data_IF_855536638435
#
_entry.id   IF_855536638435
#
_cell.length_a   1.000
_cell.length_b   1.000
_cell.length_c   1.000
_cell.angle_alpha   90.00
_cell.angle_beta   90.00
_cell.angle_gamma   90.00
#
_symmetry.space_group_name_H-M   'P 1'
#
loop_
_entity.id
_entity.type
_entity.pdbx_description
1 polymer ?
#
# COMPACT_ATOMS: atom_id res chain seq x y z
N UNK A 1 -4.80 -35.55 1.36
CA UNK A 1 -3.73 -35.57 1.74
C UNK A 1 -3.10 -34.28 1.41
N UNK A 2 -4.16 -33.15 1.51
CA UNK A 2 -3.35 -31.35 1.28
C UNK A 2 -2.24 -31.14 2.23
N UNK A 3 -1.63 -30.44 1.13
CA UNK A 3 -0.35 -30.40 1.70
C UNK A 3 -0.59 -29.00 1.91
N UNK A 4 -0.20 -28.72 3.59
CA UNK A 4 -0.23 -27.53 4.32
C UNK A 4 0.31 -26.88 3.28
N UNK A 5 0.44 -25.56 3.00
CA UNK A 5 1.52 -24.90 2.43
C UNK A 5 1.53 -24.00 2.94
N UNK A 6 2.31 -23.59 3.90
CA UNK A 6 2.93 -23.12 4.72
C UNK A 6 4.55 -21.88 3.90
N UNK A 7 3.38 -20.84 3.72
CA UNK A 7 5.55 -20.47 2.47
C UNK A 7 5.87 -19.76 3.59
N UNK A 8 5.62 -19.43 4.58
CA UNK A 8 6.81 -19.23 5.60
C UNK A 8 7.94 -20.33 6.29
N UNK A 9 7.26 -21.39 6.42
CA UNK A 9 7.74 -22.37 6.57
C UNK A 9 8.76 -23.08 5.30
N UNK A 10 8.28 -22.87 3.96
CA UNK A 10 8.69 -23.44 3.17
C UNK A 10 9.67 -22.14 2.27
N UNK A 11 9.85 -21.10 2.62
CA UNK A 11 10.83 -20.12 2.29
C UNK A 11 12.05 -20.70 3.66
N UNK A 12 11.43 -20.80 4.56
CA UNK A 12 13.05 -21.44 5.91
C UNK A 12 13.31 -22.33 5.51
N UNK A 13 12.73 -23.47 5.31
CA UNK A 13 12.92 -24.61 4.53
C UNK A 13 13.84 -24.92 3.30
N UNK A 14 13.52 -23.99 2.78
CA UNK A 14 14.39 -23.65 1.14
C UNK A 14 15.61 -22.75 1.49
N UNK A 15 15.64 -21.60 2.80
CA UNK A 15 17.00 -21.07 2.69
C UNK A 15 17.55 -21.79 3.52
N UNK A 16 17.20 -23.31 4.53
CA UNK A 16 18.15 -23.56 5.27
C UNK A 16 18.24 -24.73 4.43
N UNK A 17 17.76 -25.45 3.29
CA UNK A 17 18.56 -26.38 2.71
C UNK A 17 19.16 -25.87 1.32
N UNK A 18 19.18 -24.24 1.16
CA UNK A 18 20.04 -24.10 0.57
C UNK A 18 21.61 -23.15 0.91
N UNK A 19 21.51 -23.01 2.14
CA UNK A 19 22.48 -22.51 2.58
C UNK A 19 23.16 -23.69 3.46
N UNK A 20 22.86 -24.66 3.52
CA UNK A 20 22.93 -26.19 4.11
C UNK A 20 24.09 -26.92 3.03
N UNK A 21 23.98 -26.62 1.70
CA UNK A 21 24.67 -27.14 0.12
C UNK A 21 25.04 -26.12 -0.55
N UNK A 22 25.21 -24.59 0.58
CA UNK A 22 25.63 -23.75 -0.25
C UNK A 22 26.98 -22.78 1.18
N UNK A 23 27.32 -23.60 1.82
CA UNK A 23 27.92 -22.99 3.01
C UNK A 23 28.13 -21.17 2.92
N UNK A 24 29.04 -20.99 2.02
CA UNK A 24 29.72 -19.86 1.33
C UNK A 24 28.86 -18.78 1.32
N UNK A 25 27.57 -19.38 1.11
CA UNK A 25 26.58 -18.03 0.58
C UNK A 25 26.02 -17.21 1.74
N UNK A 26 25.89 -16.01 1.59
CA UNK A 26 25.51 -15.02 2.74
C UNK A 26 24.58 -14.53 1.76
N UNK A 27 22.87 -14.44 2.41
CA UNK A 27 22.04 -13.78 2.16
C UNK A 27 22.41 -12.39 2.04
N UNK A 28 22.30 -11.69 1.07
CA UNK A 28 22.38 -10.57 0.41
C UNK A 28 21.36 -9.85 1.39
N UNK A 29 22.29 -8.32 2.36
CA UNK A 29 21.21 -7.57 2.81
C UNK A 29 20.75 -6.63 1.71
N UNK A 30 18.96 -6.48 2.20
CA UNK A 30 18.62 -5.52 0.92
C UNK A 30 19.38 -4.19 0.95
N UNK A 31 19.77 -3.57 -0.66
CA UNK A 31 20.50 -2.35 -0.60
C UNK A 31 19.83 -0.95 -0.27
N UNK A 32 19.98 0.03 0.37
CA UNK A 32 19.58 1.29 0.98
C UNK A 32 19.02 1.71 -0.01
N UNK A 33 19.36 2.00 -1.38
CA UNK A 33 18.50 2.15 -2.40
C UNK A 33 17.01 1.23 -2.39
N UNK A 34 16.51 0.04 -2.09
CA UNK A 34 15.46 -0.24 -2.09
C UNK A 34 14.59 0.37 -1.11
N UNK A 35 14.96 1.37 -0.31
CA UNK A 35 14.52 2.05 1.32
C UNK A 35 14.13 3.18 0.92
N UNK A 36 14.59 3.80 0.03
CA UNK A 36 13.98 5.32 -0.47
C UNK A 36 13.03 5.88 -0.85
N UNK A 37 12.22 4.53 -1.52
CA UNK A 37 10.72 5.02 -1.82
C UNK A 37 10.05 5.16 -0.98
N UNK A 38 9.90 5.08 0.47
CA UNK A 38 9.44 5.26 1.72
C UNK A 38 9.39 6.08 1.96
N UNK A 39 10.42 7.14 1.82
CA UNK A 39 10.66 8.80 2.09
C UNK A 39 9.74 9.54 1.22
N UNK A 40 8.97 9.12 0.10
CA UNK A 40 8.07 9.28 -0.87
C UNK A 40 6.51 8.95 -0.64
N UNK A 41 5.87 8.23 0.58
CA UNK A 41 4.97 7.76 0.37
C UNK A 41 4.83 8.55 1.92
N UNK A 42 3.28 8.48 2.03
CA UNK A 42 2.77 9.50 2.87
C UNK A 42 3.24 8.71 4.53
N UNK A 43 3.23 9.61 5.45
CA UNK A 43 3.76 9.36 6.98
C UNK A 43 2.48 8.47 7.57
N UNK A 44 1.39 9.14 6.93
CA UNK A 44 -0.18 8.03 7.76
C UNK A 44 -0.61 8.15 6.48
N UNK A 45 -1.09 6.84 6.34
CA UNK A 45 -2.42 6.20 5.98
C UNK A 45 -3.49 6.45 5.74
N UNK A 46 -4.65 6.72 5.20
CA UNK A 46 -6.10 6.91 5.54
C UNK A 46 -6.80 6.18 5.92
N UNK A 47 -6.63 4.21 5.88
CA UNK A 47 -6.78 3.27 6.05
C UNK A 47 -5.68 2.44 6.57
N UNK A 48 -5.94 1.16 6.83
CA UNK A 48 -4.91 -0.05 7.80
C UNK A 48 -4.83 -1.10 5.98
N UNK A 49 -5.65 -0.55 5.22
CA UNK A 49 -5.79 -1.73 4.09
C UNK A 49 -4.22 -1.36 2.89
N UNK A 50 -4.39 0.53 3.21
CA UNK A 50 -3.31 0.79 2.51
C UNK A 50 -2.20 1.19 2.62
N UNK A 51 -2.22 0.45 4.08
CA UNK A 51 -0.72 0.38 4.75
C UNK A 51 0.00 -1.21 4.89
N UNK A 52 -0.92 -1.69 4.88
CA UNK A 52 -0.95 -3.10 4.52
C UNK A 52 -0.52 -3.38 3.37
N UNK A 53 -0.77 -2.80 2.02
CA UNK A 53 -0.85 -3.13 0.98
C UNK A 53 0.47 -2.41 0.48
N UNK A 54 1.32 -1.67 1.21
CA UNK A 54 2.10 -0.93 1.34
C UNK A 54 4.21 -1.86 1.57
N UNK A 55 3.23 -2.33 2.83
CA UNK A 55 4.62 -3.20 3.95
C UNK A 55 4.63 -4.83 2.70
N UNK A 56 3.00 -5.02 2.36
CA UNK A 56 3.69 -6.03 1.86
C UNK A 56 3.81 -6.48 0.47
N UNK A 57 3.92 -5.15 -0.38
CA UNK A 57 4.87 -4.93 -1.45
C UNK A 57 6.05 -4.74 -1.32
N UNK A 58 6.52 -3.99 -0.09
CA UNK A 58 8.10 -4.08 0.31
C UNK A 58 8.74 -5.10 0.53
N UNK A 59 7.84 -5.90 2.00
CA UNK A 59 8.19 -7.53 2.25
C UNK A 59 9.11 -8.13 0.46
N UNK A 60 7.78 -8.10 -0.33
CA UNK A 60 7.93 -8.87 -1.16
C UNK A 60 8.93 -8.60 -2.00
N UNK A 61 9.26 -7.30 -2.46
CA UNK A 61 10.52 -7.13 -3.04
C UNK A 61 12.04 -7.32 -2.42
N UNK A 62 12.06 -7.59 -0.74
CA UNK A 62 12.72 -7.49 0.04
C UNK A 62 13.25 -9.02 -0.47
N UNK A 63 12.46 -9.41 -0.36
CA UNK A 63 12.10 -11.88 -0.35
C UNK A 63 13.13 -11.37 -1.45
N UNK A 64 12.16 -10.66 -2.95
CA UNK A 64 12.82 -11.73 -3.62
C UNK A 64 13.88 -10.66 -4.55
N UNK A 65 14.52 -9.58 -3.93
CA UNK A 65 16.17 -9.58 -4.29
C UNK A 65 16.64 -10.62 -3.00
N UNK A 66 16.48 -10.94 -1.98
CA UNK A 66 17.46 -11.91 -1.25
C UNK A 66 17.55 -13.02 -2.01
N UNK A 67 16.24 -13.49 -2.90
CA UNK A 67 16.09 -14.75 -3.34
C UNK A 67 17.00 -14.91 -4.35
N UNK A 68 17.60 -13.64 -4.60
CA UNK A 68 18.48 -13.55 -6.24
C UNK A 68 17.15 -13.51 -7.37
N UNK A 69 15.65 -13.01 -7.30
CA UNK A 69 15.04 -13.35 -7.72
C UNK A 69 14.93 -11.61 -8.31
N UNK A 70 15.68 -11.07 -8.71
CA UNK A 70 15.84 -9.63 -9.49
C UNK A 70 14.68 -9.47 -10.27
N UNK A 71 14.47 -9.85 -11.24
CA UNK A 71 13.38 -9.95 -12.20
C UNK A 71 12.02 -9.25 -11.75
N UNK A 72 11.21 -10.05 -10.72
CA UNK A 72 10.21 -10.04 -9.71
C UNK A 72 10.47 -8.75 -8.83
N UNK A 73 11.54 -8.79 -8.21
CA UNK A 73 11.91 -7.64 -6.85
C UNK A 73 11.69 -6.53 -7.89
N UNK A 74 12.37 -6.46 -9.32
CA UNK A 74 11.87 -5.15 -9.93
C UNK A 74 10.18 -4.39 -10.33
N UNK A 75 9.65 -5.50 -11.01
CA UNK A 75 8.14 -5.32 -10.73
C UNK A 75 7.75 -4.99 -9.81
N UNK A 76 7.81 -5.61 -8.51
CA UNK A 76 7.38 -5.12 -7.18
C UNK A 76 7.82 -3.79 -6.98
N UNK A 77 9.29 -3.52 -6.85
CA UNK A 77 9.41 -2.21 -6.87
C UNK A 77 8.92 -0.81 -7.86
N UNK A 78 8.62 -1.41 -9.44
CA UNK A 78 7.70 -0.32 -9.60
C UNK A 78 6.30 -0.55 -9.57
N UNK A 79 5.64 -1.64 -8.80
CA UNK A 79 4.65 -1.18 -7.97
C UNK A 79 4.25 -0.34 -7.33
N UNK A 80 5.76 -0.21 -6.05
CA UNK A 80 5.91 0.77 -5.01
C UNK A 80 5.98 2.17 -5.83
N UNK A 81 6.99 2.20 -6.97
CA UNK A 81 7.06 3.83 -7.65
C UNK A 81 5.55 4.32 -8.10
N UNK A 82 4.67 3.12 -8.54
CA UNK A 82 3.51 3.60 -9.19
C UNK A 82 2.61 4.19 -7.54
N UNK A 83 2.89 3.45 -6.86
CA UNK A 83 2.09 3.71 -5.39
C UNK A 83 2.48 5.41 -5.21
N UNK A 84 3.67 5.62 -5.00
CA UNK A 84 3.90 7.22 -4.73
C UNK A 84 3.68 8.10 -5.40
N UNK A 85 3.70 7.75 -6.92
CA UNK A 85 3.05 8.51 -8.14
C UNK A 85 1.38 8.68 -7.58
N UNK A 86 0.63 7.75 -7.30
CA UNK A 86 -0.88 7.92 -7.18
C UNK A 86 -0.96 8.83 -6.32
N UNK A 87 -0.43 8.56 -5.09
CA UNK A 87 0.25 9.70 -3.90
C UNK A 87 -0.04 11.53 -4.09
N UNK A 88 0.72 11.49 -4.66
CA UNK A 88 1.26 12.73 -5.93
C UNK A 88 -0.17 12.94 -6.43
N UNK A 89 -0.61 12.10 -6.89
CA UNK A 89 -1.69 12.88 -7.91
C UNK A 89 -2.77 12.67 -7.18
N UNK A 90 -3.39 12.46 -6.02
CA UNK A 90 -4.15 12.60 -4.64
C UNK A 90 -4.41 13.59 -4.39
N UNK A 91 -2.65 14.15 -4.36
CA UNK A 91 -2.46 15.81 -3.94
C UNK A 91 -2.59 17.09 -4.56
N UNK A 92 -2.64 16.30 -6.37
CA UNK A 92 -2.97 16.99 -7.41
C UNK A 92 -4.61 17.40 -7.14
N UNK A 93 -4.98 16.34 -7.03
CA UNK A 93 -6.18 16.58 -7.18
C UNK A 93 -6.87 17.79 -5.84
N UNK A 94 -6.33 17.16 -4.77
CA UNK A 94 -6.57 18.45 -3.54
C UNK A 94 -6.09 19.90 -4.10
N UNK A 95 -4.98 19.97 -4.70
CA UNK A 95 -4.27 21.29 -4.86
C UNK A 95 -4.79 21.72 -6.02
N UNK A 96 -5.62 21.12 -7.00
CA UNK A 96 -6.06 21.84 -8.32
C UNK A 96 -7.28 20.83 -8.82
N UNK A 97 -8.46 20.51 -8.33
CA UNK A 97 -9.38 19.49 -8.36
C UNK A 97 -9.97 19.86 -9.67
N UNK A 98 -10.55 21.42 -10.34
CA UNK A 98 -10.99 21.82 -11.49
C UNK A 98 -10.38 21.23 -12.88
N UNK A 99 -8.32 21.34 -12.72
CA UNK A 99 -7.36 21.09 -13.59
C UNK A 99 -7.44 19.64 -13.60
N UNK A 100 -7.19 18.75 -12.57
CA UNK A 100 -7.39 17.23 -12.31
C UNK A 100 -8.36 17.08 -13.23
N UNK A 101 -9.75 17.08 -12.86
CA UNK A 101 -11.09 16.88 -13.05
C UNK A 101 -10.98 16.99 -15.08
N UNK A 102 -10.69 18.12 -15.12
CA UNK A 102 -10.46 18.12 -16.60
C UNK A 102 -9.51 17.00 -17.47
N UNK A 103 -8.41 16.78 -17.06
CA UNK A 103 -7.58 16.40 -17.35
C UNK A 103 -7.80 14.82 -17.32
N UNK A 104 -8.79 14.32 -16.34
CA UNK A 104 -9.04 13.40 -16.17
C UNK A 104 -10.32 13.04 -17.23
N UNK A 105 -11.33 14.12 -17.37
CA UNK A 105 -11.99 13.95 -18.42
C UNK A 105 -11.74 14.00 -19.92
N UNK A 106 -10.27 14.32 -20.35
CA UNK A 106 -9.67 14.40 -21.79
C UNK A 106 -9.16 12.85 -21.78
N UNK A 107 -8.52 12.09 -20.56
CA UNK A 107 -8.00 10.87 -20.79
C UNK A 107 -8.31 9.84 -21.29
N UNK A 108 -9.53 9.77 -20.17
CA UNK A 108 -10.85 8.99 -20.06
C UNK A 108 -12.05 8.59 -21.19
N UNK A 109 -12.50 10.26 -21.41
CA UNK A 109 -13.63 10.72 -22.29
C UNK A 109 -14.93 10.34 -21.72
N UNK A 110 -15.02 9.02 -22.25
CA UNK A 110 -17.08 8.58 -22.32
C UNK A 110 -16.43 7.74 -20.70
N UNK A 111 -15.43 7.21 -20.48
CA UNK A 111 -15.02 6.25 -19.09
C UNK A 111 -14.71 7.46 -17.81
N UNK A 112 -14.90 8.83 -18.01
CA UNK A 112 -14.51 9.90 -17.17
C UNK A 112 -15.84 9.80 -15.88
N UNK A 113 -17.05 9.44 -16.42
CA UNK A 113 -17.49 9.28 -15.31
C UNK A 113 -17.55 8.12 -14.28
N UNK A 114 -16.86 6.85 -14.51
CA UNK A 114 -16.48 5.99 -14.24
C UNK A 114 -15.51 5.88 -13.07
N UNK A 115 -15.07 6.85 -13.51
CA UNK A 115 -13.35 7.11 -12.44
C UNK A 115 -13.84 7.66 -11.40
N UNK A 116 -15.14 8.63 -10.99
CA UNK A 116 -15.82 9.17 -10.08
C UNK A 116 -16.84 8.14 -9.37
N UNK A 117 -16.76 6.83 -10.01
CA UNK A 117 -18.16 6.18 -9.38
C UNK A 117 -18.18 5.75 -8.03
N UNK A 118 -19.06 5.24 -7.27
CA UNK A 118 -19.11 4.61 -6.22
C UNK A 118 -17.93 3.55 -6.15
N UNK A 119 -17.83 2.52 -7.25
CA UNK A 119 -16.77 1.33 -7.16
C UNK A 119 -15.18 1.56 -7.21
N UNK A 120 -14.91 2.89 -7.35
CA UNK A 120 -13.71 3.71 -8.07
C UNK A 120 -13.19 4.69 -6.61
N UNK A 121 -14.08 4.65 -6.07
CA UNK A 121 -13.68 5.84 -4.52
C UNK A 121 -14.22 5.36 -3.65
N UNK A 122 -13.47 5.27 -2.46
CA UNK A 122 -14.06 5.41 -0.72
C UNK A 122 -14.32 6.09 -0.28
N UNK A 123 -15.64 6.02 0.59
CA UNK A 123 -16.74 6.96 0.93
C UNK A 123 -16.87 8.62 -0.17
N UNK A 124 -17.03 7.98 -1.02
CA UNK A 124 -17.23 9.18 -2.31
C UNK A 124 -16.51 10.29 -2.68
N UNK A 125 -14.75 9.60 -1.75
CA UNK A 125 -13.48 10.40 -2.50
C UNK A 125 -12.65 9.65 -3.13
N UNK A 126 -12.04 9.97 -3.91
CA UNK A 126 -10.29 9.47 -4.43
C UNK A 126 -9.68 9.02 -3.46
N UNK A 127 -9.25 7.91 -4.04
CA UNK A 127 -7.95 7.29 -2.78
C UNK A 127 -6.73 7.18 -3.57
N UNK A 128 -5.87 6.69 -3.54
CA UNK A 128 -4.54 6.08 -4.67
C UNK A 128 -5.07 5.35 -5.15
N UNK A 129 -5.56 4.50 -5.25
CA UNK A 129 -6.16 3.38 -6.08
C UNK A 129 -6.86 3.85 -7.10
N UNK A 130 -7.63 4.85 -6.92
CA UNK A 130 -8.70 5.14 -7.81
C UNK A 130 -7.88 5.35 -9.53
N UNK A 131 -6.49 6.09 -9.11
CA UNK A 131 -5.62 5.87 -10.45
C UNK A 131 -5.20 4.86 -11.16
N UNK A 132 -5.63 3.77 -10.46
CA UNK A 132 -5.17 2.73 -11.12
C UNK A 132 -6.15 2.35 -12.19
N UNK A 133 -7.37 2.80 -12.69
CA UNK A 133 -7.96 3.19 -13.67
C UNK A 133 -7.39 3.39 -14.63
N UNK A 134 -6.59 4.27 -14.84
CA UNK A 134 -6.29 5.03 -15.58
C UNK A 134 -5.17 4.16 -16.47
N UNK A 135 -4.46 4.33 -17.52
CA UNK A 135 -3.57 3.21 -17.96
C UNK A 135 -1.96 3.92 -17.65
N UNK A 136 -1.32 3.15 -16.59
CA UNK A 136 0.23 3.76 -16.05
C UNK A 136 0.77 4.77 -16.84
N UNK A 137 0.94 4.39 -18.52
CA UNK A 137 1.76 5.47 -19.26
C UNK A 137 0.62 6.90 -19.43
N UNK A 138 -0.27 6.44 -19.26
CA UNK A 138 -1.50 8.17 -19.34
C UNK A 138 -1.43 8.82 -17.89
N UNK A 139 -1.16 8.21 -17.17
CA UNK A 139 -1.27 8.37 -15.76
C UNK A 139 -0.61 10.03 -15.53
N UNK A 140 0.86 9.41 -15.75
CA UNK A 140 2.04 10.69 -16.18
C UNK A 140 1.19 11.59 -16.59
N UNK A 141 0.69 11.76 -17.58
CA UNK A 141 0.12 13.11 -18.12
C UNK A 141 -0.31 14.60 -17.16
N UNK A 142 -1.19 13.52 -15.93
CA UNK A 142 -1.67 14.75 -15.05
C UNK A 142 -0.37 15.50 -14.08
N UNK A 143 0.55 15.30 -14.55
CA UNK A 143 1.74 15.97 -13.54
C UNK A 143 2.26 17.46 -14.64
N UNK A 144 1.42 17.30 -15.80
CA UNK A 144 1.80 18.52 -16.42
C UNK A 144 1.23 19.80 -15.72
N UNK A 145 0.32 19.39 -15.04
CA UNK A 145 -0.39 20.46 -14.38
C UNK A 145 0.34 21.18 -13.24
N UNK A 146 1.30 20.10 -12.51
CA UNK A 146 2.71 20.66 -11.91
C UNK A 146 4.04 21.16 -12.47
N UNK A 147 3.93 21.35 -14.16
CA UNK A 147 4.78 21.50 -14.84
C UNK A 147 5.98 20.44 -15.17
N UNK A 148 5.77 19.64 -15.67
CA UNK A 148 6.25 18.37 -16.14
C UNK A 148 6.43 18.64 -17.44
N UNK A 149 7.62 18.29 -17.80
CA UNK A 149 8.16 18.40 -19.53
C UNK A 149 8.03 17.18 -20.11
N UNK A 150 7.88 17.15 -21.61
CA UNK A 150 8.06 16.07 -22.21
C UNK A 150 8.91 14.95 -22.43
N UNK A 151 10.12 15.18 -21.74
CA UNK A 151 11.53 15.02 -21.21
C UNK A 151 11.12 14.06 -20.67
N UNK A 152 11.14 14.16 -19.41
CA UNK A 152 10.68 13.99 -18.30
C UNK A 152 9.30 12.95 -18.44
N UNK A 153 8.23 13.33 -18.75
CA UNK A 153 7.28 12.05 -19.18
C UNK A 153 8.06 10.91 -20.51
N UNK A 154 8.62 10.93 -20.95
CA UNK A 154 9.10 9.94 -22.07
C UNK A 154 9.92 9.03 -21.27
N UNK A 155 10.70 9.38 -20.44
CA UNK A 155 11.62 8.62 -19.61
C UNK A 155 10.98 7.96 -18.31
N UNK A 156 9.40 8.44 -18.44
CA UNK A 156 8.77 8.08 -16.92
C UNK A 156 7.77 6.75 -18.32
N UNK A 157 7.32 7.30 -18.86
CA UNK A 157 6.82 5.87 -20.48
C UNK A 157 7.26 4.82 -20.52
N UNK A 158 8.71 5.26 -20.71
CA UNK A 158 10.13 4.47 -20.68
C UNK A 158 10.42 3.43 -19.45
N UNK A 159 9.97 3.32 -18.65
CA UNK A 159 10.08 2.72 -17.00
C UNK A 159 9.08 2.13 -17.48
N UNK A 160 7.60 2.16 -17.75
CA UNK A 160 6.66 1.42 -18.11
C UNK A 160 7.02 0.22 -19.09
N UNK A 161 7.62 0.85 -19.86
CA UNK A 161 7.96 -0.22 -21.41
C UNK A 161 8.94 -1.34 -20.73
N UNK A 162 9.35 -0.48 -19.68
CA UNK A 162 10.90 -1.33 -19.32
C UNK A 162 10.19 -2.63 -18.80
N UNK A 163 9.35 -2.31 -17.35
CA UNK A 163 8.75 -3.08 -16.43
C UNK A 163 7.65 -4.37 -17.32
N UNK A 164 7.42 -3.55 -18.61
CA UNK A 164 6.44 -4.47 -19.47
C UNK A 164 7.25 -5.57 -20.22
N UNK A 165 8.18 -5.30 -20.76
CA UNK A 165 9.11 -6.17 -20.81
C UNK A 165 9.33 -7.49 -20.07
N UNK A 166 9.67 -7.30 -19.11
CA UNK A 166 10.35 -8.23 -17.95
C UNK A 166 8.90 -8.36 -17.01
N UNK A 167 8.15 -8.07 -17.35
CA UNK A 167 6.79 -8.81 -16.93
C UNK A 167 6.19 -9.76 -17.66
N UNK A 168 6.22 -9.64 -19.20
CA UNK A 168 5.69 -10.58 -20.13
C UNK A 168 6.22 -12.03 -19.99
N UNK A 169 5.42 -12.82 -19.75
CA UNK A 169 6.12 -14.37 -19.99
C UNK A 169 6.53 -14.86 -21.58
N UNK A 170 8.01 -13.99 -21.48
CA UNK A 170 8.82 -14.56 -22.93
C UNK A 170 10.13 -15.63 -22.76
N UNK A 171 9.94 -15.91 -21.72
CA UNK A 171 10.62 -17.59 -21.19
C UNK A 171 12.13 -16.69 -20.90
N UNK A 172 12.12 -15.95 -20.63
CA UNK A 172 13.79 -14.79 -20.53
C UNK A 172 13.81 -14.07 -19.29
N UNK A 173 14.76 -13.99 -18.41
CA UNK A 173 14.98 -13.51 -17.27
C UNK A 173 15.97 -12.32 -17.50
N UNK A 174 15.88 -11.01 -17.83
CA UNK A 174 16.77 -10.28 -18.24
C UNK A 174 17.36 -9.42 -17.45
N UNK A 175 17.14 -9.61 -15.69
CA UNK A 175 17.97 -8.91 -14.73
C UNK A 175 18.05 -10.39 -14.03
N UNK A 176 19.68 -10.81 -14.44
CA UNK A 176 20.65 -11.82 -13.71
C UNK A 176 21.39 -11.50 -12.79
N UNK A 177 21.29 -10.28 -12.30
CA UNK A 177 22.15 -9.66 -10.95
C UNK A 177 21.94 -8.57 -10.05
N UNK A 178 22.13 -8.67 -9.13
CA UNK A 178 21.92 -7.69 -8.36
C UNK A 178 22.14 -5.95 -8.58
N UNK A 179 23.64 -5.69 -9.37
CA UNK A 179 24.07 -4.93 -9.86
C UNK A 179 23.21 -4.03 -10.89
N UNK A 180 22.99 -4.95 -11.92
CA UNK A 180 21.66 -4.64 -12.72
C UNK A 180 19.97 -4.31 -12.05
N UNK A 181 20.06 -4.55 -11.20
CA UNK A 181 18.87 -4.75 -10.62
C UNK A 181 18.78 -3.10 -9.41
N UNK A 182 19.94 -2.77 -8.69
CA UNK A 182 20.39 -1.46 -8.69
C UNK A 182 20.38 -0.36 -9.29
N UNK A 183 21.04 -1.00 -10.53
CA UNK A 183 21.28 0.08 -11.15
C UNK A 183 19.59 0.45 -11.47
N UNK A 184 18.92 -0.38 -12.29
CA UNK A 184 17.24 0.02 -12.57
C UNK A 184 16.33 0.85 -11.62
N UNK A 185 16.73 0.55 -10.04
CA UNK A 185 16.25 0.94 -8.69
C UNK A 185 16.80 2.19 -8.83
N UNK A 186 17.34 2.92 -8.88
CA UNK A 186 18.34 4.00 -8.91
C UNK A 186 17.70 5.02 -9.93
N UNK A 187 17.21 4.41 -10.83
CA UNK A 187 16.56 4.95 -11.98
C UNK A 187 15.16 5.13 -11.74
N UNK A 188 14.79 4.31 -11.24
CA UNK A 188 13.18 5.24 -10.40
C UNK A 188 13.52 5.83 -8.96
N UNK A 189 13.95 5.94 -8.89
CA UNK A 189 14.34 6.69 -7.37
C UNK A 189 14.49 8.30 -7.99
N UNK A 190 15.61 8.21 -8.85
CA UNK A 190 16.03 9.25 -9.62
C UNK A 190 14.22 10.20 -10.26
N UNK A 191 13.58 9.40 -10.95
CA UNK A 191 12.67 10.01 -11.50
C UNK A 191 11.41 10.41 -10.18
N UNK A 192 11.06 9.65 -9.02
CA UNK A 192 10.51 10.10 -7.94
C UNK A 192 10.69 11.00 -7.75
N UNK A 193 12.31 11.58 -7.49
CA UNK A 193 12.77 12.41 -6.93
C UNK A 193 12.27 13.77 -7.75
N UNK A 194 12.55 13.66 -9.14
CA UNK A 194 12.40 15.02 -9.80
C UNK A 194 10.86 15.32 -9.71
N UNK A 195 9.96 13.95 -9.62
CA UNK A 195 8.54 14.37 -10.03
C UNK A 195 8.21 15.49 -8.73
N UNK A 196 8.46 14.91 -7.50
CA UNK A 196 8.71 15.76 -5.81
C UNK A 196 9.09 17.01 -6.05
N UNK A 197 10.36 17.28 -6.86
CA UNK A 197 10.98 18.82 -7.29
C UNK A 197 10.07 19.82 -7.50
N UNK A 198 9.23 19.05 -8.76
CA UNK A 198 8.08 19.68 -9.14
C UNK A 198 6.96 19.99 -8.16
N UNK A 199 6.52 19.03 -7.58
CA UNK A 199 5.41 19.48 -6.45
C UNK A 199 6.21 20.44 -5.56
N UNK A 200 7.06 20.31 -4.97
CA UNK A 200 7.41 21.31 -3.62
C UNK A 200 7.41 22.67 -3.71
N UNK A 201 7.32 23.43 -4.79
CA UNK A 201 6.74 24.85 -4.54
C UNK A 201 4.97 25.12 -4.30
N UNK A 202 4.17 24.08 -4.94
CA UNK A 202 3.13 23.94 -4.25
C UNK A 202 2.86 22.83 -3.29
N UNK A 203 3.51 22.07 -2.21
CA UNK A 203 3.23 22.21 -0.96
C UNK A 203 3.97 22.92 0.16
N UNK A 204 4.85 23.43 -0.68
CA UNK A 204 5.09 24.67 0.48
C UNK A 204 4.25 26.09 0.14
N UNK A 205 3.46 25.81 -0.99
CA UNK A 205 2.85 27.19 -0.91
C UNK A 205 1.44 26.70 -0.49
N UNK A 206 0.90 25.20 -0.67
CA UNK A 206 -0.28 24.87 0.61
C UNK A 206 -0.43 25.12 2.46
N UNK A 207 1.20 24.66 2.24
CA UNK A 207 1.75 24.78 4.31
C UNK A 207 1.63 26.09 4.44
N UNK A 208 2.35 27.53 3.73
CA UNK A 208 2.17 28.60 4.14
C UNK A 208 0.65 29.13 4.10
N UNK A 209 -0.17 28.93 3.11
CA UNK A 209 -1.45 29.17 3.00
C UNK A 209 -2.41 28.26 4.29
N UNK A 210 -1.91 27.21 4.47
CA UNK A 210 -2.81 26.28 5.89
C UNK A 210 -2.41 26.95 7.32
N UNK A 211 -0.78 27.21 7.17
CA UNK A 211 -0.20 27.65 8.73
C UNK A 211 -0.42 29.11 9.18
N UNK A 212 -0.96 29.90 8.09
CA UNK A 212 -1.51 31.32 8.48
C UNK A 212 -2.71 31.60 8.48
N UNK A 213 -3.31 30.57 8.44
CA UNK A 213 -5.13 30.43 9.16
C UNK A 213 -5.41 30.72 10.22
N UNK A 214 -6.45 31.58 10.93
CA UNK A 214 -6.46 31.47 12.17
C UNK A 214 -6.79 30.20 13.00
N UNK A 215 -7.84 29.54 12.42
CA UNK A 215 -8.35 28.33 12.25
C UNK A 215 -6.75 27.01 12.69
N UNK A 216 -6.08 27.66 11.90
CA UNK A 216 -4.98 26.71 12.38
C UNK A 216 -4.20 26.89 13.37
N UNK A 217 -3.82 28.27 13.51
CA UNK A 217 -2.47 28.82 14.57
C UNK A 217 -3.12 29.55 15.91
N UNK A 218 -4.65 29.57 15.75
CA UNK A 218 -4.79 30.46 16.97
C UNK A 218 -5.44 29.36 18.59
N UNK A 219 -5.13 29.35 19.10
CA UNK A 219 -4.66 28.89 20.32
C UNK A 219 -6.69 28.20 20.98
N UNK A 220 -7.03 29.66 20.76
CA UNK A 220 -8.54 29.55 21.07
C UNK A 220 -9.66 28.99 20.19
N UNK A 221 -9.11 28.41 19.08
CA UNK A 221 -10.34 28.03 17.96
C UNK A 221 -10.04 27.03 17.40
N UNK A 222 -8.45 26.38 17.10
CA UNK A 222 -7.63 25.18 16.58
C UNK A 222 -8.14 24.10 16.82
N UNK A 223 -8.28 22.77 15.98
CA UNK A 223 -8.74 21.57 16.04
C UNK A 223 -8.04 21.36 17.37
N UNK A 224 -6.66 20.78 17.44
CA UNK A 224 -6.02 20.69 18.55
C UNK A 224 -5.77 21.53 19.64
N UNK A 225 -5.59 21.15 20.92
CA UNK A 225 -4.61 22.34 21.89
C UNK A 225 -3.14 21.94 21.76
N UNK A 226 -2.92 20.62 21.59
CA UNK A 226 -1.47 20.74 22.02
C UNK A 226 -0.40 20.75 20.31
N UNK A 227 0.16 21.93 19.87
CA UNK A 227 0.79 21.94 18.29
C UNK A 227 1.50 20.65 17.93
N UNK A 228 1.19 19.97 18.80
CA UNK A 228 2.67 18.46 18.27
C UNK A 228 0.69 17.49 17.65
N UNK A 229 -0.05 17.77 18.01
CA UNK A 229 -1.47 16.58 17.62
C UNK A 229 -1.53 17.46 16.18
N UNK A 230 -1.89 19.28 16.82
CA UNK A 230 -2.21 19.94 15.53
C UNK A 230 -1.38 19.66 14.03
N UNK A 231 0.09 19.70 14.09
CA UNK A 231 0.63 19.46 12.83
C UNK A 231 0.37 18.08 12.62
N UNK A 232 0.69 16.87 13.26
CA UNK A 232 0.24 15.59 13.34
C UNK A 232 -1.09 15.76 12.48
N UNK A 233 -2.00 15.90 12.98
CA UNK A 233 -3.90 15.65 12.73
C UNK A 233 -4.08 16.56 11.51
N UNK A 234 -4.23 17.82 11.77
CA UNK A 234 -4.43 18.80 11.05
C UNK A 234 -3.54 19.50 9.75
N UNK A 235 -2.18 18.68 9.53
CA UNK A 235 -1.64 18.74 8.35
C UNK A 235 -0.82 17.44 7.80
N UNK A 236 -0.32 17.06 8.78
CA UNK A 236 0.24 15.78 8.09
C UNK A 236 -0.42 14.78 7.79
N UNK A 237 -1.32 14.49 8.55
CA UNK A 237 -2.60 13.14 8.33
C UNK A 237 -3.55 13.97 7.14
N UNK A 238 -4.02 14.76 7.17
CA UNK A 238 -4.98 15.52 6.58
C UNK A 238 -4.29 15.80 4.94
N UNK A 239 -3.37 16.11 4.55
CA UNK A 239 -2.48 16.23 3.79
C UNK A 239 -1.57 14.92 3.21
N UNK A 240 -1.43 14.11 3.92
CA UNK A 240 -0.80 13.04 3.58
C UNK A 240 0.82 13.28 3.62
N UNK A 241 1.33 14.30 4.29
CA UNK A 241 2.39 14.58 3.67
C UNK A 241 3.61 13.20 3.98
N UNK A 242 4.79 13.41 3.12
CA UNK A 242 5.69 12.38 2.99
C UNK A 242 7.20 13.20 3.77
N UNK A 243 7.94 12.09 4.39
CA UNK A 243 9.19 12.39 4.96
C UNK A 243 9.98 13.43 4.08
N UNK A 244 10.14 13.08 2.83
CA UNK A 244 10.21 14.35 1.94
C UNK A 244 9.86 15.73 1.76
N UNK A 245 8.54 15.74 1.79
CA UNK A 245 7.80 16.75 1.98
C UNK A 245 8.03 17.32 3.64
N UNK A 246 8.04 16.99 4.90
CA UNK A 246 8.48 17.32 5.90
C UNK A 246 10.02 18.01 5.81
N UNK A 247 10.57 17.36 5.12
CA UNK A 247 11.83 18.16 5.31
C UNK A 247 11.92 19.09 4.53
N UNK A 248 11.00 19.61 3.56
CA UNK A 248 11.17 20.51 2.70
C UNK A 248 10.33 21.79 3.98
N UNK A 249 9.49 21.67 4.15
CA UNK A 249 8.62 22.54 4.88
C UNK A 249 9.20 22.94 6.65
N UNK A 250 10.20 22.15 7.02
CA UNK A 250 10.87 22.06 8.40
C UNK A 250 11.99 23.19 8.20
N UNK A 251 12.36 23.45 6.84
CA UNK A 251 13.90 24.23 6.72
C UNK A 251 13.09 25.69 6.10
N UNK A 252 11.67 26.08 6.29
CA UNK A 252 11.41 27.15 6.25
C UNK A 252 11.47 28.26 7.39
N UNK A 253 12.59 29.19 6.64
CA UNK A 253 12.81 30.08 8.24
C UNK A 253 12.09 30.95 8.88
N UNK A 254 12.24 30.76 10.79
CA UNK A 254 10.84 31.05 11.26
C UNK A 254 10.44 32.80 10.88
N UNK A 255 11.75 33.53 10.15
CA UNK A 255 11.89 34.64 10.03
C UNK A 255 10.54 34.91 8.82
N UNK A 256 10.39 34.24 8.32
CA UNK A 256 9.17 33.99 7.16
C UNK A 256 7.97 34.33 7.61
N UNK A 257 7.61 34.43 9.10
CA UNK A 257 6.38 34.63 9.51
C UNK A 257 6.15 35.37 10.22
N UNK A 258 7.38 36.82 10.07
CA UNK A 258 7.51 37.67 11.34
C UNK A 258 6.20 39.07 10.89
N UNK A 259 5.85 38.85 9.36
CA UNK A 259 4.67 39.92 8.98
C UNK A 259 3.69 38.91 9.15
N UNK A 260 3.11 37.86 9.81
CA UNK A 260 1.90 37.61 9.93
C UNK A 260 1.05 37.97 10.76
N UNK A 261 -0.49 38.07 10.78
CA UNK A 261 -0.99 38.11 12.17
C UNK A 261 -0.70 36.50 12.67
N UNK A 262 -0.72 36.71 14.06
CA UNK A 262 -0.50 36.11 15.08
C UNK A 262 0.84 34.95 14.68
N UNK A 263 1.86 35.93 14.54
CA UNK A 263 3.45 34.81 14.29
C UNK A 263 4.13 34.28 15.24
N UNK A 264 3.94 34.87 16.20
CA UNK A 264 4.27 33.88 18.28
C UNK A 264 3.97 32.39 17.46
N UNK A 265 2.37 32.53 17.24
CA UNK A 265 1.64 30.96 17.51
C UNK A 265 1.94 29.88 16.00
N UNK A 266 2.25 31.06 14.90
CA UNK A 266 2.71 30.51 13.90
C UNK A 266 3.99 29.61 14.22
N UNK A 267 5.09 30.48 14.57
CA UNK A 267 6.28 30.03 14.52
C UNK A 267 6.56 28.62 15.50
N UNK A 268 5.59 28.83 16.92
CA UNK A 268 5.68 27.34 18.08
C UNK A 268 4.94 26.40 16.85
N UNK A 269 3.94 26.32 15.93
CA UNK A 269 3.33 25.45 15.14
C UNK A 269 4.61 25.18 14.51
N UNK A 270 5.38 25.83 13.75
CA UNK A 270 6.18 25.49 12.92
C UNK A 270 7.64 25.26 13.73
N UNK A 271 8.18 25.15 14.94
CA UNK A 271 8.69 24.49 15.80
C UNK A 271 8.27 23.50 15.91
N UNK A 272 6.64 23.06 16.42
CA UNK A 272 6.14 21.79 16.79
C UNK A 272 6.62 20.58 15.57
N UNK A 273 6.64 21.78 13.92
CA UNK A 273 6.75 20.87 12.67
C UNK A 273 8.17 20.09 12.72
N UNK A 274 8.88 20.87 12.96
CA UNK A 274 10.65 20.61 12.83
C UNK A 274 10.81 19.02 14.19
N UNK A 275 9.99 19.46 15.64
CA UNK A 275 9.88 18.61 16.53
C UNK A 275 9.33 16.85 15.90
N UNK A 276 8.25 17.41 15.08
CA UNK A 276 7.82 16.13 14.75
C UNK A 276 8.84 15.25 13.40
N UNK A 277 9.18 16.11 13.15
CA UNK A 277 10.02 15.56 11.70
C UNK A 277 11.43 15.13 12.60
N UNK A 278 12.05 15.48 13.58
CA UNK A 278 13.18 15.02 14.22
C UNK A 278 12.90 13.68 14.69
N UNK A 279 11.65 13.37 15.66
CA UNK A 279 11.07 12.49 16.12
C UNK A 279 10.79 11.33 15.23
N UNK A 280 10.53 11.53 14.10
CA UNK A 280 10.30 9.98 12.93
C UNK A 280 12.12 9.04 12.88
N UNK A 281 12.82 9.94 13.41
CA UNK A 281 14.42 9.08 13.31
C UNK A 281 14.80 8.52 14.69
N UNK A 282 14.21 9.50 15.93
CA UNK A 282 14.24 9.17 16.85
C UNK A 282 13.44 7.46 17.65
N UNK A 283 12.36 7.21 16.80
CA UNK A 283 11.65 6.04 17.08
C UNK A 283 12.33 5.06 16.07
N UNK A 284 12.99 4.94 14.95
CA UNK A 284 13.98 4.12 14.43
C UNK A 284 14.82 3.69 15.43
N UNK A 285 15.77 4.51 15.67
CA UNK A 285 17.14 4.14 16.29
C UNK A 285 16.49 3.39 17.97
N UNK A 286 15.04 3.54 18.57
CA UNK A 286 14.65 3.15 19.56
C UNK A 286 14.06 1.90 19.17
N UNK A 287 13.68 1.25 17.63
CA UNK A 287 13.13 -0.25 17.46
C UNK A 287 14.04 -1.66 17.71
N UNK A 288 13.68 -1.90 18.40
CA UNK A 288 14.47 -2.84 19.32
C UNK A 288 15.91 -3.49 18.05
N UNK A 289 17.02 -3.72 18.12
CA UNK A 289 17.44 -4.89 17.34
C UNK A 289 17.08 -5.45 17.15
N UNK A 290 16.80 -5.66 15.50
CA UNK A 290 16.33 -6.61 14.59
C UNK A 290 16.03 -7.82 15.43
N UNK A 291 15.22 -8.19 15.75
CA UNK A 291 15.18 -9.90 17.22
C UNK A 291 14.49 -10.70 15.42
N UNK A 292 15.31 -11.57 14.90
CA UNK A 292 15.45 -12.08 13.78
C UNK A 292 14.16 -12.34 13.23
N UNK A 293 13.96 -11.53 12.52
CA UNK A 293 12.36 -11.14 11.50
C UNK A 293 11.76 -12.77 12.40
N UNK A 294 10.94 -13.19 12.41
CA UNK A 294 10.02 -14.33 12.84
C UNK A 294 8.82 -13.81 11.69
N UNK A 295 8.68 -14.67 10.39
CA UNK A 295 7.73 -14.23 9.38
C UNK A 295 6.01 -14.13 9.93
N UNK A 296 6.14 -14.52 11.23
CA UNK A 296 5.10 -14.93 11.73
C UNK A 296 4.56 -13.74 13.19
N UNK A 297 5.54 -13.16 13.54
CA UNK A 297 5.31 -11.57 14.81
C UNK A 297 4.76 -10.61 13.62
N UNK A 298 4.69 -10.04 12.25
CA UNK A 298 4.37 -9.02 11.94
C UNK A 298 2.62 -8.88 12.21
N UNK A 299 2.18 -7.72 12.87
CA UNK A 299 0.94 -7.47 13.57
C UNK A 299 0.18 -7.68 12.78
N UNK A 300 0.71 -7.31 10.96
CA UNK A 300 -0.66 -7.41 9.92
C UNK A 300 -1.04 -9.11 9.78
N UNK A 301 -0.40 -9.98 9.18
CA UNK A 301 -0.61 -11.35 9.84
C UNK A 301 -1.19 -12.05 11.06
N UNK A 302 -0.53 -11.53 12.10
CA UNK A 302 -1.43 -11.38 13.09
C UNK A 302 -2.98 -11.28 13.11
N UNK A 303 -3.08 -10.01 12.58
CA UNK A 303 -4.30 -9.53 12.79
C UNK A 303 -5.56 -9.69 11.57
N UNK A 304 -4.82 -10.54 10.27
CA UNK A 304 -5.65 -11.09 9.34
C UNK A 304 -6.62 -12.80 9.97
N UNK A 305 -5.20 -13.08 10.33
CA UNK A 305 -5.68 -15.10 11.17
C UNK A 305 -5.87 -14.73 12.44
N UNK A 306 -5.68 -13.89 13.21
CA UNK A 306 -5.43 -14.44 14.85
C UNK A 306 -6.73 -13.83 15.82
N UNK A 307 -7.13 -12.37 15.49
CA UNK A 307 -7.90 -11.90 16.37
C UNK A 307 -9.74 -12.04 16.53
N UNK A 308 -9.82 -11.85 15.07
CA UNK A 308 -11.17 -12.00 15.07
C UNK A 308 -11.52 -13.43 14.74
N UNK A 309 -10.77 -14.27 13.94
CA UNK A 309 -10.93 -15.71 14.40
C UNK A 309 -10.88 -16.42 15.39
N UNK A 310 -9.91 -16.12 16.25
CA UNK A 310 -9.72 -16.55 17.66
C UNK A 310 -11.05 -16.02 18.49
N UNK A 311 -11.12 -14.96 18.40
CA UNK A 311 -12.40 -14.50 19.59
C UNK A 311 -13.66 -15.45 18.97
N UNK A 312 -13.73 -15.49 17.54
CA UNK A 312 -15.26 -16.23 16.90
C UNK A 312 -14.91 -17.75 17.89
N UNK A 313 -13.77 -18.45 17.44
CA UNK A 313 -13.55 -19.71 17.82
C UNK A 313 -13.73 -19.88 19.66
N UNK A 314 -13.15 -19.20 20.06
CA UNK A 314 -13.15 -19.26 21.67
C UNK A 314 -14.73 -18.77 21.93
N UNK A 315 -15.73 -17.93 21.37
CA UNK A 315 -16.51 -17.46 21.87
C UNK A 315 -17.61 -18.30 21.52
N UNK A 316 -18.40 -18.58 19.97
CA UNK A 316 -18.97 -19.48 19.68
C UNK A 316 -18.77 -20.78 19.40
N UNK A 317 -18.49 -21.30 19.57
CA UNK A 317 -17.34 -22.51 19.50
C UNK A 317 -16.92 -23.10 20.94
N UNK A 318 -17.15 -22.81 22.00
CA UNK A 318 -16.61 -22.76 23.26
C UNK A 318 -15.11 -23.99 23.03
N UNK A 319 -14.18 -23.64 22.43
CA UNK A 319 -13.06 -23.82 22.44
C UNK A 319 -12.42 -23.33 23.00
N UNK A 320 -11.32 -23.70 24.44
CA UNK A 320 -10.28 -23.19 25.11
C UNK A 320 -9.66 -22.83 24.51
N UNK A 321 -8.72 -21.39 25.02
CA UNK A 321 -7.87 -20.54 25.09
C UNK A 321 -6.62 -21.81 24.83
N UNK A 322 -6.47 -22.40 25.59
CA UNK A 322 -5.36 -23.57 25.70
C UNK A 322 -5.43 -24.66 24.19
N UNK A 323 -6.55 -24.95 23.61
CA UNK A 323 -6.71 -25.58 22.72
C UNK A 323 -6.11 -24.83 21.36
N UNK A 324 -6.75 -23.34 21.05
CA UNK A 324 -6.30 -22.28 20.51
C UNK A 324 -4.64 -22.32 20.00
N UNK A 325 -3.90 -22.61 21.52
CA UNK A 325 -2.78 -21.64 21.50
C UNK A 325 -1.83 -23.11 21.51
N UNK A 326 -1.90 -24.12 20.87
CA UNK A 326 -1.39 -25.42 20.35
C UNK A 326 -1.03 -25.45 19.22
N UNK A 327 -1.98 -24.67 18.69
CA UNK A 327 -2.06 -24.59 16.73
C UNK A 327 -2.30 -25.86 16.25
N UNK A 328 -3.19 -26.18 16.90
CA UNK A 328 -3.89 -27.54 16.03
C UNK A 328 -5.14 -27.32 15.24
N UNK A 329 -5.57 -26.43 14.59
CA UNK A 329 -6.73 -26.24 13.90
C UNK A 329 -6.65 -24.87 13.18
N UNK A 330 -6.21 -25.01 11.81
CA UNK A 330 -5.79 -24.14 11.00
C UNK A 330 -7.61 -24.05 10.02
N UNK A 331 -8.41 -23.05 10.39
CA UNK A 331 -9.86 -23.21 9.03
C UNK A 331 -9.55 -22.15 8.06
N UNK A 332 -9.31 -22.68 7.12
CA UNK A 332 -9.40 -22.42 5.73
C UNK A 332 -10.31 -20.81 5.28
N UNK A 333 -9.94 -19.80 5.24
CA UNK A 333 -10.76 -18.78 4.75
C UNK A 333 -10.95 -18.73 3.47
N UNK A 334 -12.71 -18.12 3.18
CA UNK A 334 -13.14 -18.49 2.02
C UNK A 334 -13.92 -17.11 1.50
N UNK A 335 -14.23 -16.57 0.19
CA UNK A 335 -15.14 -15.97 -0.37
C UNK A 335 -16.54 -15.86 0.06
N UNK A 336 -17.09 -15.39 0.50
CA UNK A 336 -18.60 -15.78 0.87
C UNK A 336 -19.04 -15.82 -0.51
N UNK A 337 -19.76 -16.82 -0.94
CA UNK A 337 -20.95 -16.64 -2.33
C UNK A 337 -22.21 -15.71 -2.34
N UNK A 338 -22.27 -15.10 -0.86
CA UNK A 338 -23.79 -14.26 -1.03
C UNK A 338 -23.07 -12.95 -0.63
N UNK A 339 -22.09 -12.61 0.15
CA UNK A 339 -21.63 -10.92 0.30
C UNK A 339 -20.22 -10.46 -0.62
N UNK A 340 -19.32 -12.03 -0.94
CA UNK A 340 -17.99 -11.86 -1.65
C UNK A 340 -16.96 -11.49 -0.54
N UNK A 341 -17.33 -11.15 1.03
CA UNK A 341 -16.33 -11.21 1.47
C UNK A 341 -15.33 -11.96 2.21
N UNK A 342 -14.16 -12.19 2.05
CA UNK A 342 -13.19 -12.97 2.51
C UNK A 342 -13.20 -13.58 3.79
N UNK A 343 -14.52 -13.81 4.43
CA UNK A 343 -14.73 -13.79 5.76
C UNK A 343 -15.53 -15.02 5.64
N UNK A 344 -15.43 -16.42 4.79
CA UNK A 344 -15.99 -17.52 4.98
C UNK A 344 -15.35 -18.60 5.76
N UNK A 345 -15.54 -18.76 6.85
CA UNK A 345 -15.07 -20.19 7.88
C UNK A 345 -15.28 -21.22 7.15
N UNK A 346 -14.76 -22.77 7.18
CA UNK A 346 -15.40 -23.77 7.74
C UNK A 346 -15.09 -24.34 8.84
N UNK A 347 -16.24 -25.24 9.77
CA UNK A 347 -15.79 -25.86 10.66
C UNK A 347 -16.11 -27.22 10.36
N UNK A 348 -15.04 -27.79 10.06
CA UNK A 348 -14.58 -29.60 9.98
C UNK A 348 -15.53 -30.15 11.19
N UNK A 349 -16.24 -30.15 11.88
CA UNK A 349 -16.54 -30.79 13.15
C UNK A 349 -17.42 -30.79 13.10
N UNK A 350 -18.32 -29.74 12.13
CA UNK A 350 -20.01 -29.97 12.16
C UNK A 350 -20.28 -29.99 10.60
N UNK A 351 -19.44 -29.51 9.81
CA UNK A 351 -19.36 -29.58 8.31
C UNK A 351 -20.17 -28.29 8.29
N UNK A 352 -20.07 -27.26 8.00
CA UNK A 352 -20.47 -26.07 7.97
C UNK A 352 -19.53 -24.95 7.79
N UNK A 353 -20.06 -23.99 6.87
CA UNK A 353 -19.56 -22.74 6.42
C UNK A 353 -20.25 -21.50 7.13
N UNK A 354 -19.73 -20.56 7.75
CA UNK A 354 -20.05 -19.39 8.28
C UNK A 354 -19.56 -18.33 7.96
N UNK A 355 -20.28 -17.52 7.54
CA UNK A 355 -19.88 -15.64 7.21
C UNK A 355 -20.06 -14.75 8.20
N UNK A 356 -18.37 -14.56 8.56
CA UNK A 356 -18.48 -13.18 9.49
C UNK A 356 -19.22 -12.03 8.88
N UNK A 357 -19.15 -12.32 7.83
CA UNK A 357 -19.53 -10.18 7.01
C UNK A 357 -21.21 -10.34 7.03
N UNK A 358 -21.77 -11.67 6.91
CA UNK A 358 -23.11 -11.01 6.70
C UNK A 358 -24.34 -12.40 7.35
N UNK A 359 -23.57 -12.56 8.25
CA UNK A 359 -23.80 -14.01 9.24
C UNK A 359 -25.16 -14.92 8.88
N UNK A 360 -24.28 -15.35 7.09
CA UNK A 360 -24.58 -16.54 6.59
C UNK A 360 -24.05 -17.94 6.76
N UNK A 361 -24.66 -18.81 7.11
CA UNK A 361 -24.47 -20.59 7.44
C UNK A 361 -24.94 -21.04 6.18
N UNK A 362 -24.05 -21.81 6.04
CA UNK A 362 -23.98 -22.59 4.66
C UNK A 362 -23.84 -24.05 5.36
N UNK A 363 -24.22 -25.21 4.54
CA UNK A 363 -23.36 -26.94 4.82
C UNK A 363 -22.77 -26.97 3.45
N UNK A 364 -22.17 -28.30 3.59
CA UNK A 364 -21.18 -28.73 2.36
C UNK A 364 -22.50 -28.96 1.12
N UNK A 365 -23.66 -29.64 1.05
CA UNK A 365 -24.29 -30.11 0.41
C UNK A 365 -24.53 -28.73 -0.11
N UNK A 366 -25.01 -27.12 -0.17
CA UNK A 366 -25.04 -26.18 -0.34
C UNK A 366 -24.23 -25.73 -1.28
N UNK A 367 -22.68 -25.68 -0.84
CA UNK A 367 -21.82 -25.11 -1.71
C UNK A 367 -20.85 -26.10 -2.89
N UNK A 368 -20.56 -25.61 -3.30
CA UNK A 368 -19.23 -26.24 -4.21
C UNK A 368 -17.76 -25.47 -4.91
N UNK A 369 -17.08 -25.99 -5.28
CA UNK A 369 -15.73 -25.16 -5.69
C UNK A 369 -16.14 -25.31 -6.84
N UNK A 370 -15.56 -23.95 -8.05
CA UNK A 370 -15.82 -23.79 -9.06
C UNK A 370 -14.60 -24.22 -9.92
N UNK A 371 -15.01 -25.16 -10.88
CA UNK A 371 -13.57 -26.17 -11.60
C UNK A 371 -12.64 -25.67 -12.17
N UNK A 372 -13.09 -23.85 -12.65
CA UNK A 372 -12.31 -23.26 -13.72
C UNK A 372 -11.20 -22.27 -12.10
N UNK A 373 -11.50 -21.80 -11.20
CA UNK A 373 -10.78 -21.55 -10.42
C UNK A 373 -10.43 -21.41 -8.98
N UNK A 374 -11.25 -22.75 -8.53
CA UNK A 374 -11.28 -23.07 -7.31
C UNK A 374 -11.96 -22.23 -6.39
N UNK A 375 -12.45 -21.00 -6.38
CA UNK A 375 -13.58 -20.39 -5.47
C UNK A 375 -14.65 -21.12 -4.76
N UNK A 376 -15.07 -20.97 -3.75
CA UNK A 376 -16.55 -21.23 -3.13
C UNK A 376 -17.64 -20.81 -4.09
N UNK A 377 -18.60 -21.24 -4.15
CA UNK A 377 -19.98 -21.07 -5.00
C UNK A 377 -21.30 -22.01 -4.53
N UNK A 378 -22.31 -21.11 -4.75
CA UNK A 378 -23.48 -21.93 -4.18
C UNK A 378 -23.79 -22.88 -5.08
N UNK A 379 -24.00 -24.07 -4.57
CA UNK A 379 -24.02 -25.76 -5.68
C UNK A 379 -25.31 -25.48 -6.51
N UNK A 380 -24.81 -25.57 -7.25
CA UNK A 380 -25.65 -25.33 -8.82
C UNK A 380 -25.70 -26.64 -9.90
N UNK A 381 -26.77 -27.55 -9.78
CA UNK A 381 -26.20 -29.35 -10.22
C UNK A 381 -26.21 -28.97 -11.52
N UNK A 382 -26.80 -27.64 -12.09
CA UNK A 382 -26.08 -27.43 -13.47
C UNK A 382 -25.14 -27.02 -14.20
N UNK A 383 -24.17 -26.80 -13.69
CA UNK A 383 -22.40 -25.70 -13.68
C UNK A 383 -21.87 -25.60 -12.66
N UNK A 384 -21.34 -26.20 -13.28
CA UNK A 384 -19.42 -26.37 -12.01
C UNK A 384 -18.73 -25.18 -12.08
N UNK A 385 -18.80 -23.93 -12.67
CA UNK A 385 -18.27 -22.84 -12.93
C UNK A 385 -19.24 -21.58 -12.38
N UNK A 386 -18.20 -20.99 -11.64
CA UNK A 386 -19.07 -19.53 -10.92
C UNK A 386 -19.33 -18.32 -11.80
N UNK A 387 -19.55 -17.64 -11.89
CA UNK A 387 -20.61 -16.65 -12.62
C UNK A 387 -19.74 -15.76 -13.17
N UNK A 388 -18.55 -15.57 -12.68
CA UNK A 388 -17.08 -14.91 -12.90
C UNK A 388 -16.38 -15.31 -13.87
N UNK A 389 -16.61 -16.70 -13.69
CA UNK A 389 -15.50 -17.21 -14.56
C UNK A 389 -16.57 -17.77 -16.19
N UNK A 390 -17.69 -18.00 -15.99
CA UNK A 390 -18.78 -17.79 -17.54
C UNK A 390 -18.69 -16.08 -17.82
N UNK A 391 -18.65 -15.22 -17.14
CA UNK A 391 -18.67 -14.51 -17.90
C UNK A 391 -17.21 -14.09 -18.54
N UNK A 392 -16.40 -14.45 -17.93
CA UNK A 392 -14.80 -14.60 -18.73
C UNK A 392 -14.64 -14.82 -19.73
N UNK A 393 -15.51 -16.80 -19.71
CA UNK A 393 -15.71 -17.28 -21.21
C UNK A 393 -16.07 -17.15 -22.33
N UNK A 394 -17.47 -15.74 -22.01
CA UNK A 394 -18.81 -15.10 -22.75
C UNK A 394 -17.72 -14.25 -23.27
N UNK A 395 -17.05 -13.62 -23.20
CA UNK A 395 -16.08 -12.34 -23.38
C UNK A 395 -14.64 -12.69 -24.19
N UNK A 396 -14.68 -13.89 -24.66
CA UNK A 396 -13.49 -14.89 -25.19
C UNK A 396 -14.04 -15.31 -26.60
#
# INVERSE_FOLDING_TARGET
MTLDFDVGKLSEAVRVAFESEHPDYTIPDPPDELFVMYDFLPEFFQDDSENAYIDALSLATQTSFQSGLYQFAYIQYHMQFMTSVYFVLLKLEMLFPDEVRSAIYYLLKDHASDFYSPSNTKAGKLYFGSFAAINESDVFLLLHIIGMDSDLLGQLQKLVETRNKYAHANGRLLLTSDELFIKEVKEYNRKIKKIFDLLRPHITGLYMKVVTQPDFYDPDIRAYSDPKEQIEQALVNEYSLSRVELNWLRKIRLSTFDDYPGSSNIKDLHVALMKYYDSLFEEEDQAPPHEEFQPFDDPYTRYLYHDKANDFITKELEISEEECAEGKQEYPLFNCPNCGNFQLVYDADTHRYHCFACDKNYTDEELSFCARCGSIMLRNDAVDICPACIDAISAE
#
